data_IF_867362561023
#
_entry.id   IF_867362561023
#
_cell.length_a   1.000
_cell.length_b   1.000
_cell.length_c   1.000
_cell.angle_alpha   90.00
_cell.angle_beta   90.00
_cell.angle_gamma   90.00
#
_symmetry.space_group_name_H-M   'P 1'
#
loop_
_entity.id
_entity.type
_entity.pdbx_description
1 polymer ?
#
# COMPACT_ATOMS: atom_id res chain seq x y z
N UNK A 1 -15.80 -4.19 -8.27
CA UNK A 1 -15.45 -5.09 -7.51
C UNK A 1 -14.40 -5.24 -6.46
N UNK A 2 -14.47 -5.59 -5.33
CA UNK A 2 -13.28 -5.02 -4.17
C UNK A 2 -11.74 -4.58 -4.80
N UNK A 3 -11.33 -5.33 -5.92
CA UNK A 3 -9.85 -5.99 -6.28
C UNK A 3 -9.42 -5.66 -7.27
N UNK A 4 -10.09 -4.24 -8.15
CA UNK A 4 -10.08 -4.00 -9.04
C UNK A 4 -8.98 -2.95 -8.94
N UNK A 5 -7.74 -2.95 -9.57
CA UNK A 5 -6.45 -2.30 -9.01
C UNK A 5 -7.13 -0.61 -9.57
N UNK A 6 -6.29 0.23 -8.83
CA UNK A 6 -6.67 1.95 -9.15
C UNK A 6 -5.08 2.20 -10.47
N UNK A 7 -5.80 2.81 -11.35
CA UNK A 7 -4.74 3.14 -12.32
C UNK A 7 -3.63 3.35 -12.47
N UNK A 8 -2.67 3.33 -12.59
CA UNK A 8 -1.84 4.10 -12.25
C UNK A 8 -0.45 3.84 -13.09
N UNK A 9 0.68 5.10 -12.99
CA UNK A 9 2.09 5.35 -14.18
C UNK A 9 2.69 3.99 -13.95
N UNK A 10 2.98 3.39 -12.81
CA UNK A 10 3.05 2.37 -12.17
C UNK A 10 3.12 0.82 -12.04
N UNK A 11 1.61 0.78 -12.34
CA UNK A 11 1.03 -0.14 -12.48
C UNK A 11 0.90 -0.39 -13.91
N UNK A 12 0.68 0.30 -14.87
CA UNK A 12 0.68 0.58 -16.41
C UNK A 12 1.76 -0.29 -17.65
N UNK A 13 3.07 -0.77 -16.84
CA UNK A 13 4.46 -0.90 -17.34
C UNK A 13 3.64 -2.85 -17.43
N UNK A 14 3.16 -3.42 -17.11
CA UNK A 14 2.95 -4.97 -16.54
C UNK A 14 3.68 -5.86 -16.93
N UNK A 15 5.16 -5.28 -16.47
CA UNK A 15 6.01 -5.84 -15.54
C UNK A 15 6.03 -7.03 -14.68
N UNK A 16 6.95 -7.53 -14.08
CA UNK A 16 7.21 -8.64 -13.18
C UNK A 16 7.26 -7.78 -11.63
N UNK A 17 7.45 -6.68 -11.94
CA UNK A 17 7.62 -5.84 -11.12
C UNK A 17 7.54 -4.53 -11.01
N UNK A 18 6.89 -2.95 -9.90
CA UNK A 18 7.00 -1.32 -10.53
C UNK A 18 7.84 -1.46 -9.98
N UNK A 19 8.61 -0.13 -10.78
CA UNK A 19 10.08 0.80 -10.97
C UNK A 19 9.40 2.10 -10.47
N UNK A 20 10.41 1.91 -9.38
CA UNK A 20 10.50 3.43 -8.53
C UNK A 20 11.40 4.66 -8.94
N UNK A 21 11.08 5.69 -8.83
CA UNK A 21 12.18 7.25 -9.05
C UNK A 21 12.91 7.10 -7.68
N UNK A 22 14.12 6.65 -7.12
CA UNK A 22 14.88 6.66 -6.43
C UNK A 22 15.31 8.02 -5.86
N UNK A 23 15.36 9.18 -6.81
CA UNK A 23 15.59 10.49 -6.85
C UNK A 23 14.67 11.06 -6.07
N UNK A 24 13.32 11.24 -6.57
CA UNK A 24 12.44 12.00 -5.87
C UNK A 24 12.37 11.08 -3.73
N UNK A 25 12.67 9.64 -3.89
CA UNK A 25 12.34 9.10 -2.43
C UNK A 25 13.69 9.66 -1.73
N UNK A 26 15.00 9.89 -2.45
CA UNK A 26 16.03 10.23 -1.63
C UNK A 26 15.63 11.96 -1.18
N UNK A 27 15.33 12.52 -2.13
CA UNK A 27 14.78 14.27 -1.52
C UNK A 27 13.80 14.64 -0.84
N UNK A 28 12.85 13.22 0.09
CA UNK A 28 12.18 13.30 1.38
C UNK A 28 12.76 13.18 2.12
N UNK A 29 13.55 12.23 2.32
CA UNK A 29 14.26 11.76 3.13
C UNK A 29 15.78 10.91 3.13
N UNK A 30 16.67 10.32 3.99
CA UNK A 30 17.72 9.69 4.07
C UNK A 30 17.19 7.96 4.19
N UNK A 31 16.12 7.57 4.66
CA UNK A 31 15.91 6.97 4.81
C UNK A 31 14.65 6.06 4.33
N UNK A 32 14.44 5.17 3.94
CA UNK A 32 13.06 4.70 2.94
C UNK A 32 12.49 3.39 4.73
N UNK A 33 11.39 4.16 4.69
CA UNK A 33 10.26 3.39 5.86
C UNK A 33 9.86 2.60 4.66
N UNK A 34 9.37 1.09 4.93
CA UNK A 34 9.16 0.19 4.46
C UNK A 34 8.41 -1.26 5.74
N UNK A 35 7.27 -1.28 5.45
CA UNK A 35 5.99 -2.05 6.33
C UNK A 35 5.54 -3.04 5.66
N UNK A 36 4.89 -3.83 5.89
CA UNK A 36 3.68 -4.92 5.21
C UNK A 36 2.95 -5.50 6.15
N UNK A 37 1.48 -5.79 6.03
CA UNK A 37 1.03 -6.40 6.91
C UNK A 37 0.19 -7.67 6.04
N UNK A 38 -0.79 -8.30 6.76
CA UNK A 38 -1.22 -9.11 6.40
C UNK A 38 -3.31 -9.17 6.83
N UNK A 39 -3.88 -9.10 6.37
CA UNK A 39 -5.14 -9.17 7.18
C UNK A 39 -6.31 -10.08 6.93
N UNK A 40 -6.78 -10.41 7.67
CA UNK A 40 -7.34 -11.79 7.77
C UNK A 40 -8.69 -11.15 8.96
N UNK A 41 -9.34 -10.32 8.67
CA UNK A 41 -10.52 -10.05 9.41
C UNK A 41 -12.00 -10.71 9.15
N UNK A 42 -12.96 -11.09 9.77
CA UNK A 42 -14.18 -11.74 9.84
C UNK A 42 -15.01 -10.77 10.88
N UNK A 43 -16.00 -10.24 10.14
CA UNK A 43 -16.79 -10.44 8.87
C UNK A 43 -15.76 -9.92 7.87
N UNK A 44 -15.49 -9.56 6.22
CA UNK A 44 -14.92 -8.98 5.52
C UNK A 44 -15.91 -7.31 5.29
N UNK A 45 -17.29 -7.54 6.06
CA UNK A 45 -17.59 -5.95 5.99
C UNK A 45 -18.15 -5.72 7.22
N UNK A 46 -17.73 -4.50 8.21
CA UNK A 46 -18.12 -4.10 9.48
C UNK A 46 -18.50 -2.43 9.48
N UNK A 47 -19.31 -2.41 10.64
CA UNK A 47 -19.20 -1.20 11.13
C UNK A 47 -18.02 -0.20 10.93
N UNK A 48 -17.98 0.84 9.83
CA UNK A 48 -17.23 1.77 10.50
C UNK A 48 -16.32 1.33 8.93
N UNK A 49 -16.01 0.29 8.18
CA UNK A 49 -15.19 0.04 7.63
C UNK A 49 -15.12 -1.89 6.31
N UNK A 50 -14.10 -1.69 6.01
CA UNK A 50 -14.00 -3.32 5.11
C UNK A 50 -13.03 -3.72 5.35
N UNK A 51 -12.21 -4.94 5.02
CA UNK A 51 -10.84 -5.39 4.93
C UNK A 51 -9.86 -4.68 4.09
N UNK A 52 -10.65 -4.15 3.03
CA UNK A 52 -9.97 -3.21 2.07
C UNK A 52 -9.30 -1.85 2.40
N UNK A 53 -10.37 -1.39 3.15
CA UNK A 53 -10.29 0.26 4.05
C UNK A 53 -8.58 -0.62 5.16
N UNK A 54 -9.31 -1.38 5.85
CA UNK A 54 -8.54 -1.59 7.06
C UNK A 54 -6.98 -2.08 6.18
N UNK A 55 -6.84 -2.62 4.93
CA UNK A 55 -5.58 -2.93 4.23
C UNK A 55 -5.06 -1.34 4.34
N UNK A 56 -5.45 -0.82 3.51
CA UNK A 56 -4.33 0.19 3.42
C UNK A 56 -4.42 1.38 4.89
N UNK A 57 -4.75 1.20 5.52
CA UNK A 57 -5.30 2.09 6.75
C UNK A 57 -4.31 1.59 7.52
N UNK A 58 -3.73 0.74 7.79
CA UNK A 58 -3.13 -0.14 8.70
C UNK A 58 -1.63 -0.16 7.87
N UNK A 59 -1.35 -0.39 6.85
CA UNK A 59 0.03 -0.45 6.16
C UNK A 59 0.11 0.96 6.02
N UNK A 60 -0.52 1.72 6.34
CA UNK A 60 -0.34 3.55 5.38
C UNK A 60 0.20 4.10 6.69
N UNK A 61 -0.38 3.16 7.86
CA UNK A 61 -0.23 3.72 9.20
C UNK A 61 1.33 3.71 9.86
N UNK A 62 1.40 2.63 9.68
CA UNK A 62 2.99 2.18 9.93
C UNK A 62 4.29 2.45 9.44
N UNK A 63 3.63 3.01 8.18
CA UNK A 63 4.91 3.48 7.31
C UNK A 63 4.73 5.35 8.13
N UNK A 64 3.61 5.70 7.94
CA UNK A 64 3.41 6.91 8.72
C UNK A 64 3.83 7.40 10.45
N UNK A 65 3.61 6.88 11.32
CA UNK A 65 4.20 6.93 12.45
C UNK A 65 5.81 6.67 12.56
N UNK A 66 6.75 6.75 11.13
CA UNK A 66 8.02 6.64 11.67
C UNK A 66 8.27 8.11 11.31
N UNK A 67 7.16 8.76 10.16
CA UNK A 67 7.52 10.41 9.85
C UNK A 67 7.72 10.14 8.16
N UNK A 68 7.50 9.29 7.99
CA UNK A 68 7.74 8.95 6.34
C UNK A 68 6.19 9.43 5.76
N UNK A 69 5.75 9.96 4.68
CA UNK A 69 5.00 10.06 3.91
C UNK A 69 4.85 9.15 2.85
N UNK A 70 3.62 7.81 3.48
CA UNK A 70 3.52 6.46 2.37
C UNK A 70 2.88 6.89 0.86
N UNK A 71 3.61 7.08 -0.10
CA UNK A 71 3.69 7.28 -1.32
C UNK A 71 3.31 5.57 -2.30
N UNK A 72 3.43 4.65 -1.92
CA UNK A 72 3.24 3.91 -2.71
C UNK A 72 3.06 2.36 -1.49
N UNK A 73 2.25 1.75 -2.54
CA UNK A 73 1.46 0.59 -1.51
C UNK A 73 1.62 -0.32 -2.57
N UNK A 74 1.69 -2.29 -2.26
CA UNK A 74 1.86 -3.08 -2.81
C UNK A 74 0.38 -3.99 -2.16
N UNK A 75 -0.35 -4.96 -3.38
CA UNK A 75 -1.48 -5.52 -2.79
C UNK A 75 -1.20 -6.73 -3.32
N UNK A 76 -1.89 -7.87 -2.18
CA UNK A 76 -1.66 -9.48 -2.45
C UNK A 76 -2.92 -9.67 -1.92
N UNK A 77 -3.68 -10.49 -2.60
CA UNK A 77 -4.80 -11.27 -2.36
C UNK A 77 -4.72 -13.07 -2.53
N UNK A 78 -5.38 -13.27 -1.70
CA UNK A 78 -5.38 -15.33 -1.36
C UNK A 78 -6.97 -15.05 -2.12
N UNK A 79 -7.08 -15.98 -2.25
CA UNK A 79 -8.71 -16.39 -2.83
C UNK A 79 -9.32 -17.75 -2.93
#
# INVERSE_FOLDING_TARGET
>A
CLWKPLPSPWLAGQEDQARLDLAQLVAEGDRLAFSTDSYVIDPLFFPGGNIGKLAICGTANDVAVSGAIPRYLTCRIIL
#
